data_IF_372816905742
#
_entry.id   IF_372816905742
#
_cell.length_a   1.000
_cell.length_b   1.000
_cell.length_c   1.000
_cell.angle_alpha   90.00
_cell.angle_beta   90.00
_cell.angle_gamma   90.00
#
_symmetry.space_group_name_H-M   'P 1'
#
loop_
_entity.id
_entity.type
_entity.pdbx_description
1 polymer ?
#
# COMPACT_ATOMS: atom_id res chain seq x y z
N UNK A 1 -44.44 -6.90 54.72
CA UNK A 1 -44.32 -7.01 55.75
C UNK A 1 -44.45 -9.16 55.99
N UNK A 2 -43.43 -10.15 55.39
CA UNK A 2 -43.19 -11.19 55.21
C UNK A 2 -42.31 -11.96 55.54
N UNK A 3 -42.11 -12.39 56.92
CA UNK A 3 -41.70 -13.72 57.70
C UNK A 3 -40.93 -14.70 57.00
N UNK A 4 -39.86 -15.34 57.15
CA UNK A 4 -39.75 -16.64 57.14
C UNK A 4 -38.26 -17.22 57.10
N UNK A 5 -37.30 -17.50 58.30
CA UNK A 5 -36.20 -18.66 57.94
C UNK A 5 -36.81 -19.87 57.79
N UNK A 6 -35.92 -20.46 56.99
CA UNK A 6 -35.88 -22.17 57.40
C UNK A 6 -35.27 -23.00 56.37
N UNK A 7 -33.60 -23.14 56.62
CA UNK A 7 -32.78 -24.13 56.23
C UNK A 7 -33.56 -25.65 56.33
N UNK A 8 -33.14 -26.93 55.72
CA UNK A 8 -33.15 -27.92 56.68
C UNK A 8 -32.38 -29.14 55.78
N UNK A 9 -32.11 -29.99 56.57
CA UNK A 9 -30.76 -30.55 56.86
C UNK A 9 -31.36 -32.09 56.02
N UNK A 10 -30.73 -33.10 55.64
CA UNK A 10 -29.93 -34.36 55.85
C UNK A 10 -30.80 -35.30 54.78
N UNK A 11 -29.59 -36.03 54.57
CA UNK A 11 -29.84 -37.85 54.27
C UNK A 11 -29.85 -38.32 52.82
N UNK A 12 -27.99 -38.40 52.65
CA UNK A 12 -27.77 -39.54 52.93
C UNK A 12 -28.18 -41.15 52.58
N UNK A 13 -27.77 -42.24 51.76
CA UNK A 13 -27.25 -43.17 51.09
C UNK A 13 -26.25 -43.65 50.38
N UNK A 14 -25.40 -44.39 50.98
CA UNK A 14 -24.39 -44.99 50.31
C UNK A 14 -24.90 -46.71 49.98
N UNK A 15 -24.20 -47.71 49.66
CA UNK A 15 -22.68 -47.82 49.00
C UNK A 15 -22.66 -49.36 47.99
N UNK A 16 -21.17 -49.22 47.40
CA UNK A 16 -20.83 -50.53 47.40
C UNK A 16 -20.61 -50.83 46.03
N UNK A 17 -19.13 -51.06 45.79
CA UNK A 17 -17.93 -52.23 46.64
C UNK A 17 -16.81 -52.38 45.49
N UNK A 18 -15.30 -53.09 46.06
CA UNK A 18 -14.38 -53.39 45.93
C UNK A 18 -13.78 -53.43 44.39
N UNK A 19 -12.66 -54.15 44.00
CA UNK A 19 -11.26 -54.17 44.73
C UNK A 19 -10.28 -54.21 43.66
N UNK A 20 -8.93 -53.86 44.69
CA UNK A 20 -7.29 -53.79 43.92
C UNK A 20 -7.42 -55.27 43.49
N UNK A 21 -6.52 -55.52 42.68
CA UNK A 21 -5.12 -56.22 42.38
C UNK A 21 -4.11 -56.04 41.25
N UNK A 22 -2.68 -56.05 42.39
CA UNK A 22 -1.41 -56.09 41.44
C UNK A 22 -1.53 -57.19 41.18
N UNK A 23 -0.70 -57.41 39.52
CA UNK A 23 0.10 -58.46 39.17
C UNK A 23 1.38 -57.61 38.21
N UNK A 24 2.54 -58.55 38.97
CA UNK A 24 3.88 -58.23 38.83
C UNK A 24 3.88 -59.52 37.62
N UNK A 25 5.08 -59.04 36.54
CA UNK A 25 6.18 -59.85 35.48
C UNK A 25 5.19 -61.23 35.13
N UNK A 26 5.74 -60.98 33.64
CA UNK A 26 6.67 -62.02 32.74
C UNK A 26 6.64 -61.58 31.36
N UNK A 27 8.34 -61.61 31.15
CA UNK A 27 9.45 -61.37 29.90
C UNK A 27 8.70 -62.69 28.87
N UNK A 28 8.40 -62.07 27.94
CA UNK A 28 8.34 -62.95 26.81
C UNK A 28 8.80 -61.61 25.52
N UNK A 29 9.87 -62.26 24.81
CA UNK A 29 9.69 -61.54 23.23
C UNK A 29 9.40 -62.14 22.48
N UNK A 30 9.07 -61.55 21.92
CA UNK A 30 8.04 -62.33 20.73
C UNK A 30 8.68 -61.05 19.40
N UNK A 31 9.08 -61.50 18.35
CA UNK A 31 9.71 -60.70 17.45
C UNK A 31 8.89 -59.81 16.39
N UNK A 32 9.16 -58.43 16.42
CA UNK A 32 8.02 -57.91 15.93
C UNK A 32 8.56 -58.10 14.39
N UNK A 33 7.23 -58.30 13.63
CA UNK A 33 7.73 -58.63 12.08
C UNK A 33 7.92 -57.38 11.53
N UNK A 34 8.94 -57.15 10.58
CA UNK A 34 9.61 -56.35 10.10
C UNK A 34 8.57 -55.48 9.02
N UNK A 35 8.01 -54.18 9.22
CA UNK A 35 7.89 -53.71 8.42
C UNK A 35 8.31 -53.17 7.16
N UNK A 36 7.97 -53.18 5.63
CA UNK A 36 8.39 -53.06 5.08
C UNK A 36 9.08 -51.85 4.90
N UNK A 37 10.08 -51.31 4.22
CA UNK A 37 10.52 -50.13 4.48
C UNK A 37 9.76 -48.65 3.78
N UNK A 38 9.53 -48.05 4.40
CA UNK A 38 8.50 -46.84 4.24
C UNK A 38 9.19 -45.85 3.00
N UNK A 39 8.89 -45.98 1.60
CA UNK A 39 9.46 -45.13 0.86
C UNK A 39 9.65 -43.72 1.57
N UNK A 40 10.37 -43.20 1.79
CA UNK A 40 10.41 -41.62 2.17
C UNK A 40 9.86 -41.27 0.95
N UNK A 41 9.18 -40.56 0.41
CA UNK A 41 8.94 -39.23 -0.16
C UNK A 41 9.37 -37.99 0.44
N UNK A 42 10.74 -37.78 -0.31
CA UNK A 42 11.16 -36.32 -0.07
C UNK A 42 10.29 -35.43 -0.58
N UNK A 43 9.30 -35.29 -0.42
CA UNK A 43 9.22 -33.71 -0.76
C UNK A 43 9.80 -32.58 -0.04
N UNK A 44 10.70 -32.21 -1.36
CA UNK A 44 11.89 -31.21 -1.35
C UNK A 44 10.57 -30.01 -1.70
N UNK A 45 10.06 -29.55 -0.30
CA UNK A 45 9.54 -28.25 0.09
C UNK A 45 10.48 -27.51 -0.25
N UNK A 46 10.70 -26.80 -1.58
CA UNK A 46 11.42 -25.42 -1.80
C UNK A 46 10.76 -24.69 -1.43
N UNK A 47 11.28 -24.66 0.33
CA UNK A 47 10.91 -22.97 0.91
C UNK A 47 11.45 -22.11 0.29
N UNK A 48 10.87 -21.69 -0.66
CA UNK A 48 11.04 -19.84 -1.47
C UNK A 48 11.14 -19.23 -0.12
N UNK A 49 11.85 -18.86 0.77
CA UNK A 49 12.49 -17.63 1.37
C UNK A 49 12.03 -16.50 0.67
N UNK A 50 11.30 -16.27 0.26
CA UNK A 50 10.88 -14.65 -0.31
C UNK A 50 11.49 -14.04 0.63
N UNK A 51 13.07 -13.63 0.25
CA UNK A 51 13.33 -12.63 0.96
C UNK A 51 13.37 -10.97 0.96
N UNK A 52 12.07 -10.90 1.41
CA UNK A 52 11.63 -9.42 1.60
C UNK A 52 12.64 -8.07 1.37
N UNK A 53 13.40 -8.25 0.57
CA UNK A 53 14.22 -7.26 0.61
C UNK A 53 14.09 -5.93 0.60
N UNK A 54 14.12 -5.23 1.91
CA UNK A 54 13.73 -4.18 1.84
C UNK A 54 14.44 -3.04 1.23
N UNK A 55 13.82 -2.36 0.12
CA UNK A 55 14.23 -1.62 -0.67
C UNK A 55 13.75 -0.03 -0.08
N UNK A 56 14.77 1.21 -0.91
CA UNK A 56 13.38 2.73 -0.85
C UNK A 56 12.09 2.43 -1.81
N UNK A 57 11.91 1.35 -2.90
CA UNK A 57 10.37 1.43 -3.43
C UNK A 57 9.84 0.80 -2.66
N UNK A 58 10.14 -0.07 -2.29
CA UNK A 58 8.64 -0.84 -1.09
C UNK A 58 8.93 -0.30 0.41
N UNK A 59 10.16 0.37 1.15
CA UNK A 59 9.98 0.61 1.89
C UNK A 59 10.00 2.26 2.55
N UNK A 60 10.04 2.93 2.03
CA UNK A 60 9.96 4.79 1.85
C UNK A 60 8.63 4.83 1.29
N UNK A 61 8.14 5.69 2.05
CA UNK A 61 6.84 6.62 1.52
C UNK A 61 7.86 8.04 0.49
N UNK A 62 8.12 6.99 -0.80
CA UNK A 62 9.07 8.11 -1.97
C UNK A 62 8.17 9.13 -2.33
N UNK A 63 6.88 8.76 -3.24
CA UNK A 63 5.92 9.44 -3.47
C UNK A 63 6.31 10.75 -3.52
N UNK A 64 5.86 11.91 -4.19
CA UNK A 64 5.70 13.48 -3.87
C UNK A 64 6.77 14.29 -4.08
N UNK A 65 6.47 15.69 -3.84
CA UNK A 65 7.09 16.79 -4.56
C UNK A 65 8.62 17.23 -3.93
N UNK A 66 10.24 17.29 -4.51
CA UNK A 66 11.00 17.03 -4.11
C UNK A 66 11.36 18.50 -4.23
N UNK A 67 12.39 19.39 -3.45
CA UNK A 67 12.76 20.73 -3.61
C UNK A 67 14.57 20.62 -3.39
N UNK A 68 15.24 21.71 -3.84
CA UNK A 68 16.80 22.00 -4.44
C UNK A 68 17.09 22.53 -4.87
N UNK A 69 18.67 23.54 -4.85
CA UNK A 69 18.75 23.89 -5.29
C UNK A 69 20.40 23.49 -5.93
N UNK A 70 19.99 23.25 -7.52
CA UNK A 70 21.37 22.37 -7.16
C UNK A 70 22.70 23.13 -8.23
N UNK A 71 23.62 22.50 -7.90
CA UNK A 71 25.08 23.32 -8.16
C UNK A 71 24.71 23.75 -10.06
N UNK A 72 25.46 25.34 -10.58
CA UNK A 72 24.83 25.58 -12.45
C UNK A 72 26.64 25.72 -12.64
N UNK A 73 27.11 25.26 -13.78
CA UNK A 73 28.15 25.85 -14.06
C UNK A 73 28.52 26.79 -14.46
N UNK A 74 27.65 27.75 -14.94
CA UNK A 74 27.39 28.69 -15.37
C UNK A 74 26.36 29.76 -14.96
N UNK A 75 25.54 29.98 -13.58
CA UNK A 75 24.86 30.45 -13.52
C UNK A 75 24.66 30.65 -11.77
N UNK A 76 23.77 30.96 -10.86
CA UNK A 76 24.11 30.94 -9.73
C UNK A 76 22.92 29.97 -8.83
N UNK A 77 22.47 28.87 -9.29
CA UNK A 77 22.08 27.83 -8.80
C UNK A 77 21.39 27.25 -9.66
N UNK A 78 20.26 26.10 -9.75
CA UNK A 78 19.14 25.66 -10.37
C UNK A 78 17.95 25.16 -9.22
N UNK A 79 17.16 26.29 -9.06
CA UNK A 79 16.16 25.66 -8.44
C UNK A 79 14.87 24.28 -9.26
N UNK A 80 14.99 23.66 -8.59
CA UNK A 80 14.85 22.02 -9.31
C UNK A 80 13.62 22.19 -8.11
N UNK A 81 12.56 21.81 -9.03
CA UNK A 81 11.54 21.01 -8.16
C UNK A 81 10.83 19.69 -9.02
N UNK A 82 11.20 18.79 -8.57
CA UNK A 82 10.21 17.10 -8.81
C UNK A 82 9.81 16.66 -7.93
N UNK A 83 8.82 15.71 -8.79
CA UNK A 83 7.54 15.48 -8.47
C UNK A 83 7.60 14.34 -8.73
N UNK A 84 7.53 12.74 -7.93
CA UNK A 84 7.14 11.70 -8.48
C UNK A 84 5.89 11.04 -8.13
N UNK A 85 5.91 10.50 -8.87
CA UNK A 85 4.07 9.98 -8.91
C UNK A 85 3.95 8.48 -8.47
N UNK A 86 2.69 8.02 -7.77
CA UNK A 86 2.93 6.62 -7.55
C UNK A 86 2.60 5.55 -8.75
N UNK A 87 2.41 5.64 -9.79
CA UNK A 87 2.02 5.60 -10.93
C UNK A 87 3.35 5.70 -12.40
N UNK A 88 4.28 5.73 -11.61
CA UNK A 88 5.71 5.94 -12.05
C UNK A 88 5.63 7.41 -13.05
N UNK A 89 4.57 8.38 -13.29
CA UNK A 89 4.90 9.48 -13.81
C UNK A 89 5.94 10.87 -12.85
N UNK A 90 6.09 11.76 -13.33
CA UNK A 90 6.86 13.04 -13.03
C UNK A 90 6.72 14.03 -13.93
N UNK A 91 6.68 14.67 -12.48
CA UNK A 91 6.77 16.29 -13.32
C UNK A 91 8.03 17.15 -12.74
N UNK A 92 9.03 17.42 -13.63
CA UNK A 92 10.14 18.39 -13.22
C UNK A 92 10.06 19.49 -13.86
N UNK A 93 10.13 20.52 -12.91
CA UNK A 93 10.45 22.23 -12.97
C UNK A 93 11.75 22.72 -12.33
N UNK A 94 12.20 23.43 -13.55
CA UNK A 94 13.48 24.17 -13.45
C UNK A 94 13.80 25.58 -13.38
N UNK A 95 14.13 26.00 -12.77
CA UNK A 95 14.73 27.52 -13.33
C UNK A 95 16.28 28.06 -13.22
N UNK A 96 16.57 28.34 -14.06
CA UNK A 96 17.97 28.72 -13.90
C UNK A 96 18.07 30.39 -13.17
N UNK A 97 18.80 30.14 -11.84
CA UNK A 97 18.48 31.68 -11.31
C UNK A 97 20.03 32.22 -11.72
N UNK A 98 20.22 33.59 -11.37
CA UNK A 98 20.53 34.40 -11.94
C UNK A 98 20.45 34.98 -13.68
N UNK A 99 20.09 34.10 -14.77
CA UNK A 99 19.93 34.13 -16.27
C UNK A 99 18.23 34.44 -16.05
N UNK A 100 17.56 33.78 -16.49
CA UNK A 100 16.23 33.69 -16.44
C UNK A 100 15.27 32.96 -15.71
N UNK A 101 14.01 33.79 -15.69
CA UNK A 101 13.06 33.84 -15.03
C UNK A 101 12.15 32.68 -14.94
N UNK A 102 11.77 32.31 -16.27
CA UNK A 102 10.85 31.41 -16.82
C UNK A 102 11.09 29.81 -16.20
N UNK A 103 10.33 29.27 -16.09
CA UNK A 103 10.64 28.00 -15.37
C UNK A 103 10.14 26.55 -16.13
N UNK A 104 11.04 26.27 -16.36
CA UNK A 104 11.10 24.81 -17.88
C UNK A 104 10.14 23.99 -16.91
N UNK A 105 9.62 23.51 -17.87
CA UNK A 105 8.39 22.22 -17.18
C UNK A 105 8.35 21.03 -18.33
N UNK A 106 9.03 19.85 -17.68
CA UNK A 106 9.34 18.72 -18.39
C UNK A 106 8.23 17.54 -17.34
N UNK A 107 7.83 16.49 -18.07
CA UNK A 107 6.66 15.44 -17.72
C UNK A 107 6.76 14.77 -18.86
N UNK A 108 7.24 13.08 -17.96
CA UNK A 108 7.36 11.97 -17.89
C UNK A 108 7.05 10.59 -17.31
N UNK A 109 7.55 9.17 -18.10
CA UNK A 109 7.77 8.63 -16.86
C UNK A 109 8.73 8.03 -16.30
N UNK A 110 9.08 7.81 -15.21
CA UNK A 110 10.46 7.05 -14.71
C UNK A 110 10.38 5.42 -14.17
N UNK A 111 11.55 5.06 -14.55
CA UNK A 111 11.95 3.22 -13.86
C UNK A 111 12.80 3.37 -12.84
N UNK A 112 12.91 2.09 -12.09
CA UNK A 112 13.06 1.49 -11.09
C UNK A 112 14.30 1.06 -11.12
N UNK A 113 15.93 1.12 -10.79
CA UNK A 113 16.99 0.00 -11.00
C UNK A 113 16.36 -0.92 -10.37
N UNK A 114 17.03 -2.31 -10.74
CA UNK A 114 17.12 -4.03 -10.33
C UNK A 114 16.81 -3.92 -8.80
N UNK A 115 17.38 -2.80 -8.02
CA UNK A 115 18.10 -2.69 -6.45
C UNK A 115 16.34 -2.03 -6.18
N UNK A 116 15.95 -1.44 -6.90
CA UNK A 116 14.92 -0.99 -6.14
C UNK A 116 15.49 0.92 -5.22
N UNK A 117 16.03 1.11 -5.82
CA UNK A 117 17.11 2.10 -5.07
C UNK A 117 16.80 3.24 -5.67
N UNK A 118 17.30 3.48 -7.00
CA UNK A 118 17.56 4.44 -7.70
C UNK A 118 16.26 4.69 -9.10
N UNK A 119 15.59 5.95 -9.36
CA UNK A 119 14.54 6.24 -10.49
C UNK A 119 15.46 7.06 -11.33
N UNK A 120 15.27 6.47 -12.61
CA UNK A 120 15.60 7.06 -13.48
C UNK A 120 14.62 7.42 -14.57
N UNK A 121 14.51 8.79 -14.65
CA UNK A 121 13.68 9.46 -14.99
C UNK A 121 13.71 9.29 -16.94
N UNK A 122 12.58 9.10 -17.85
CA UNK A 122 13.04 8.92 -19.08
C UNK A 122 12.57 10.30 -19.89
N UNK A 123 12.62 10.22 -21.13
CA UNK A 123 12.84 11.33 -22.04
C UNK A 123 12.82 12.63 -21.63
N UNK A 124 13.81 12.65 -20.55
CA UNK A 124 14.29 14.42 -20.36
C UNK A 124 14.46 14.76 -21.64
N UNK A 125 14.74 16.27 -21.76
CA UNK A 125 15.27 17.10 -22.62
C UNK A 125 16.08 17.62 -21.84
N UNK A 126 16.01 17.88 -20.26
CA UNK A 126 17.21 19.35 -19.41
C UNK A 126 17.02 18.84 -18.03
N UNK A 127 18.26 18.49 -17.54
CA UNK A 127 18.18 18.37 -16.37
C UNK A 127 19.10 17.09 -16.11
N UNK A 128 19.14 16.41 -14.93
CA UNK A 128 19.61 15.45 -14.38
C UNK A 128 18.57 14.31 -14.24
N UNK A 129 18.90 12.79 -15.20
CA UNK A 129 17.96 11.92 -15.14
C UNK A 129 17.90 10.96 -13.89
N UNK A 130 18.79 10.71 -13.43
CA UNK A 130 19.33 9.61 -12.75
C UNK A 130 19.21 10.54 -11.07
N UNK A 131 18.51 9.77 -9.69
CA UNK A 131 18.18 10.11 -8.29
C UNK A 131 18.39 8.68 -7.52
N UNK A 132 19.63 8.93 -6.65
CA UNK A 132 19.22 7.79 -5.40
C UNK A 132 18.15 8.64 -4.86
N UNK A 133 16.84 7.40 -4.42
CA UNK A 133 16.07 7.28 -3.39
C UNK A 133 16.21 6.65 -1.82
N UNK A 134 16.23 8.26 -0.93
CA UNK A 134 16.21 7.96 0.62
C UNK A 134 15.02 8.15 1.04
N UNK A 135 15.14 8.81 2.58
CA UNK A 135 13.67 8.88 3.33
C UNK A 135 13.62 10.66 3.36
N UNK A 136 12.87 10.92 2.71
CA UNK A 136 12.28 12.45 2.59
C UNK A 136 13.22 12.99 1.78
N UNK A 137 13.87 12.67 1.07
CA UNK A 137 14.89 13.44 0.47
C UNK A 137 15.38 12.15 -1.33
N UNK A 138 15.75 13.18 -2.06
CA UNK A 138 16.49 12.97 -3.14
C UNK A 138 17.79 12.89 -3.26
N UNK A 139 18.94 11.97 -3.73
CA UNK A 139 20.29 12.04 -4.31
C UNK A 139 20.73 12.24 -5.73
N UNK A 140 20.98 13.50 -6.65
CA UNK A 140 21.39 13.42 -7.60
C UNK A 140 22.43 12.35 -8.07
N UNK A 141 22.41 11.37 -8.96
CA UNK A 141 23.55 10.76 -9.20
C UNK A 141 24.16 11.64 -10.63
N UNK A 142 25.72 10.77 -10.59
CA UNK A 142 26.34 11.14 -11.53
C UNK A 142 26.07 10.59 -13.30
N UNK A 143 26.48 10.90 -14.31
CA UNK A 143 25.88 10.42 -15.42
C UNK A 143 26.22 8.79 -15.48
N UNK A 144 27.00 8.05 -14.64
CA UNK A 144 27.87 6.98 -14.15
C UNK A 144 26.69 5.72 -13.74
N UNK A 145 25.81 6.63 -12.55
CA UNK A 145 24.74 6.32 -11.58
C UNK A 145 25.44 6.30 -10.11
N UNK A 146 26.65 6.77 -9.83
CA UNK A 146 27.71 6.84 -8.75
C UNK A 146 26.90 8.26 -7.70
N UNK A 147 26.94 7.88 -6.78
CA UNK A 147 26.81 9.28 -5.53
C UNK A 147 27.79 10.22 -5.99
N UNK A 148 27.63 11.49 -5.89
CA UNK A 148 28.58 12.41 -5.86
C UNK A 148 28.85 12.71 -4.75
N UNK A 149 30.28 12.56 -4.21
CA UNK A 149 31.00 12.67 -3.18
C UNK A 149 32.02 14.10 -3.05
N UNK A 150 32.65 13.93 -1.75
CA UNK A 150 32.87 15.49 -1.39
C UNK A 150 32.60 16.64 -0.73
N UNK A 151 33.02 17.60 -0.92
CA UNK A 151 31.92 19.04 0.13
C UNK A 151 31.27 19.47 -0.64
N UNK A 152 30.87 19.60 -1.94
CA UNK A 152 29.66 19.21 -2.96
C UNK A 152 28.46 18.56 -2.48
N UNK A 153 28.60 17.48 -1.63
CA UNK A 153 27.73 16.04 -1.93
C UNK A 153 26.25 16.56 -1.28
N UNK A 154 25.98 17.42 -0.24
CA UNK A 154 24.86 18.20 0.06
C UNK A 154 23.92 18.78 -0.55
N UNK A 155 24.82 19.56 -2.19
CA UNK A 155 23.86 20.48 -2.66
C UNK A 155 23.51 19.65 -3.86
N UNK A 156 23.64 18.12 -3.93
CA UNK A 156 23.23 17.92 -5.15
C UNK A 156 21.59 16.86 -4.47
N UNK A 157 21.44 17.20 -3.48
CA UNK A 157 20.28 16.91 -2.56
C UNK A 157 18.73 17.84 -2.90
N UNK A 158 17.93 16.85 -3.31
CA UNK A 158 16.45 17.22 -3.29
C UNK A 158 15.38 17.14 -1.76
N UNK A 159 14.90 17.91 -1.49
CA UNK A 159 14.36 17.58 0.27
C UNK A 159 12.85 17.43 -0.56
N UNK A 160 12.13 16.40 0.24
CA UNK A 160 10.69 16.21 0.20
C UNK A 160 10.04 17.35 0.85
N UNK A 161 9.52 17.67 -0.05
CA UNK A 161 8.21 19.04 0.80
C UNK A 161 6.98 18.52 1.17
N UNK A 162 7.08 18.97 2.60
CA UNK A 162 5.68 18.57 3.15
C UNK A 162 4.26 19.54 1.86
N UNK A 163 4.24 18.67 1.37
CA UNK A 163 2.85 18.85 0.25
C UNK A 163 1.32 18.67 1.13
N UNK A 164 0.61 19.67 1.13
CA UNK A 164 -0.85 19.12 1.70
C UNK A 164 -1.24 17.46 1.09
N UNK A 165 -1.60 16.72 1.66
CA UNK A 165 -2.16 15.13 1.57
C UNK A 165 -2.62 15.20 0.18
N UNK A 166 -3.52 15.87 -0.18
CA UNK A 166 -4.27 16.10 -1.65
C UNK A 166 -3.47 16.21 -2.44
N UNK A 167 -2.28 16.88 -3.09
CA UNK A 167 -1.15 16.62 -4.13
C UNK A 167 -1.01 15.12 -4.32
N UNK A 168 -1.01 14.73 -3.28
CA UNK A 168 -0.35 13.17 -3.44
C UNK A 168 -1.48 12.14 -3.84
N UNK A 169 -2.95 12.48 -3.68
CA UNK A 169 -4.26 11.62 -3.84
C UNK A 169 -3.92 12.09 -5.41
N UNK A 170 -3.91 12.82 -6.26
CA UNK A 170 -4.14 13.17 -7.51
C UNK A 170 -3.17 12.95 -8.41
N UNK A 171 -4.13 12.59 -9.86
CA UNK A 171 -3.40 12.78 -10.96
C UNK A 171 -2.84 10.75 -10.94
N UNK A 172 -3.45 9.86 -10.06
CA UNK A 172 -3.54 8.81 -9.58
C UNK A 172 -4.86 8.01 -10.15
N UNK A 173 -5.02 6.87 -11.20
CA UNK A 173 -5.84 6.25 -11.23
C UNK A 173 -5.61 5.24 -9.90
N UNK A 174 -6.19 5.17 -9.00
CA UNK A 174 -6.89 4.07 -8.01
C UNK A 174 -7.19 2.56 -8.18
N UNK A 175 -7.06 1.38 -8.58
CA UNK A 175 -7.66 0.09 -8.56
C UNK A 175 -8.45 -0.12 -7.56
N UNK A 176 -9.28 -0.45 -7.13
CA UNK A 176 -9.89 -1.13 -6.07
C UNK A 176 -9.16 -2.71 -5.59
N UNK A 177 -8.58 -2.98 -4.49
CA UNK A 177 -8.22 -4.49 -4.62
C UNK A 177 -9.19 -5.26 -3.55
N UNK A 178 -9.42 -4.62 -2.49
CA UNK A 178 -9.86 -4.96 -1.26
C UNK A 178 -11.21 -4.21 -0.87
N UNK A 179 -12.54 -4.46 -0.42
CA UNK A 179 -13.90 -4.17 -0.28
C UNK A 179 -13.71 -4.93 1.32
N UNK A 180 -14.04 -4.14 2.22
CA UNK A 180 -14.39 -4.70 3.59
C UNK A 180 -14.18 -6.29 4.06
N UNK A 181 -12.88 -6.23 3.61
CA UNK A 181 -11.78 -7.78 4.34
C UNK A 181 -11.67 -8.72 2.92
N UNK A 182 -12.63 -8.42 1.91
CA UNK A 182 -12.73 -9.15 0.88
C UNK A 182 -12.05 -8.53 -0.56
N UNK A 183 -10.93 -9.72 -0.99
CA UNK A 183 -9.91 -9.07 -2.20
C UNK A 183 -11.26 -9.21 -3.27
N UNK A 184 -11.34 -8.44 -4.09
CA UNK A 184 -11.65 -8.30 -5.37
C UNK A 184 -10.81 -8.76 -6.57
N UNK A 185 -11.27 -9.82 -6.57
CA UNK A 185 -10.63 -10.51 -7.88
C UNK A 185 -11.00 -9.77 -9.25
N UNK A 186 -9.57 -9.37 -9.81
CA UNK A 186 -9.15 -8.87 -11.34
C UNK A 186 -9.42 -9.74 -12.45
N UNK A 187 -10.49 -10.38 -12.75
CA UNK A 187 -11.04 -11.23 -13.75
C UNK A 187 -11.04 -10.60 -15.00
N UNK A 188 -11.53 -8.88 -15.02
CA UNK A 188 -11.58 -8.48 -16.44
C UNK A 188 -11.26 -7.11 -15.67
N UNK A 189 -10.37 -6.18 -16.74
CA UNK A 189 -9.61 -5.08 -16.23
C UNK A 189 -10.79 -3.95 -16.25
N UNK A 190 -11.68 -4.19 -17.37
CA UNK A 190 -12.89 -3.23 -17.83
C UNK A 190 -14.31 -3.53 -16.74
N UNK A 191 -14.06 -4.49 -15.77
CA UNK A 191 -14.91 -4.54 -14.83
C UNK A 191 -14.76 -4.08 -13.45
N UNK A 192 -13.41 -3.83 -13.24
CA UNK A 192 -12.09 -3.79 -12.11
C UNK A 192 -13.07 -1.65 -11.52
N UNK A 193 -13.54 -2.05 -10.00
CA UNK A 193 -13.65 -0.71 -9.94
C UNK A 193 -12.38 0.57 -9.25
N UNK A 194 -12.65 1.77 -10.00
CA UNK A 194 -11.65 2.35 -9.88
C UNK A 194 -12.32 3.49 -9.21
N UNK A 195 -10.88 4.82 -9.12
CA UNK A 195 -11.20 6.20 -8.20
C UNK A 195 -10.27 7.24 -8.97
N UNK A 196 -10.51 8.03 -9.46
CA UNK A 196 -9.37 9.04 -9.92
C UNK A 196 -9.85 10.53 -9.23
N UNK A 197 -8.73 11.55 -8.40
CA UNK A 197 -9.01 12.37 -7.65
C UNK A 197 -8.29 13.55 -8.28
N UNK A 198 -9.24 14.66 -8.41
CA UNK A 198 -8.91 15.78 -9.66
C UNK A 198 -8.40 16.88 -8.54
N UNK A 199 -7.39 17.74 -9.03
CA UNK A 199 -6.81 18.82 -7.99
C UNK A 199 -8.03 20.21 -7.68
N UNK A 200 -9.14 19.79 -8.76
CA UNK A 200 -10.32 20.89 -7.86
C UNK A 200 -10.77 20.65 -7.02
N UNK A 201 -10.89 19.31 -6.56
CA UNK A 201 -11.64 18.89 -5.57
C UNK A 201 -12.78 17.60 -5.98
N UNK A 202 -12.67 17.19 -6.97
CA UNK A 202 -13.13 16.42 -7.86
C UNK A 202 -13.00 15.41 -7.84
N UNK A 203 -13.90 13.97 -7.65
CA UNK A 203 -13.58 12.64 -7.77
C UNK A 203 -14.39 11.87 -8.70
N UNK A 204 -13.88 11.44 -9.84
CA UNK A 204 -14.52 10.57 -10.90
C UNK A 204 -14.07 9.10 -10.35
N UNK A 205 -15.01 7.94 -11.26
CA UNK A 205 -14.43 6.68 -10.99
C UNK A 205 -15.66 5.81 -11.63
N UNK A 206 -15.26 4.69 -11.77
CA UNK A 206 -16.23 3.25 -11.73
C UNK A 206 -16.64 2.19 -10.84
N UNK A 207 -17.95 2.06 -10.27
CA UNK A 207 -18.02 1.23 -9.76
C UNK A 207 -18.15 -0.53 -9.83
N UNK A 208 -17.76 -0.51 -11.07
CA UNK A 208 -17.94 -2.49 -11.62
C UNK A 208 -18.74 -2.39 -12.59
N UNK A 209 -20.50 -1.10 -12.34
CA UNK A 209 -21.12 -1.10 -13.23
C UNK A 209 -21.33 0.14 -14.05
N UNK A 210 -21.37 1.02 -13.04
CA UNK A 210 -22.13 2.55 -13.25
C UNK A 210 -20.62 3.03 -12.50
N UNK A 211 -20.74 4.39 -13.44
CA UNK A 211 -19.67 5.12 -13.29
C UNK A 211 -20.15 6.59 -12.19
N UNK A 212 -19.50 7.03 -11.23
CA UNK A 212 -19.70 7.86 -10.53
C UNK A 212 -18.97 9.22 -10.70
N UNK A 213 -19.53 10.34 -9.99
CA UNK A 213 -19.03 11.68 -9.97
C UNK A 213 -19.31 12.58 -8.90
N UNK A 214 -18.59 13.32 -8.02
CA UNK A 214 -18.59 14.05 -6.97
C UNK A 214 -17.62 15.02 -6.70
N UNK A 215 -17.54 15.32 -5.54
CA UNK A 215 -16.67 15.96 -4.90
C UNK A 215 -16.40 15.72 -3.98
N UNK A 216 -15.19 15.76 -3.08
CA UNK A 216 -14.40 15.19 -1.95
C UNK A 216 -13.47 16.69 -1.42
N UNK A 217 -13.38 16.10 -0.04
CA UNK A 217 -12.54 17.41 0.67
C UNK A 217 -11.64 16.71 1.61
N UNK A 218 -10.20 17.08 1.30
CA UNK A 218 -9.31 16.61 1.74
C UNK A 218 -8.31 17.32 2.85
N UNK A 219 -7.91 16.84 3.79
CA UNK A 219 -7.40 17.90 4.47
C UNK A 219 -6.35 16.70 5.88
N UNK A 220 -5.16 16.92 5.83
CA UNK A 220 -4.33 15.79 6.68
C UNK A 220 -4.86 14.89 6.02
N UNK A 221 -4.87 13.63 6.85
CA UNK A 221 -5.40 12.27 6.48
C UNK A 221 -6.91 12.29 6.80
N UNK A 222 -7.18 13.08 6.69
CA UNK A 222 -9.19 13.25 6.46
C UNK A 222 -9.16 13.59 5.13
N UNK A 223 -9.93 12.64 4.85
CA UNK A 223 -10.96 12.65 3.56
C UNK A 223 -12.55 12.28 3.77
N UNK A 224 -13.31 13.10 3.01
CA UNK A 224 -14.87 12.87 2.76
C UNK A 224 -15.02 13.09 1.66
N UNK A 225 -16.09 12.00 0.89
CA UNK A 225 -17.04 12.55 0.37
C UNK A 225 -18.19 13.38 0.28
N UNK A 226 -18.14 14.21 -0.94
CA UNK A 226 -19.68 14.76 -1.03
C UNK A 226 -20.54 14.06 -1.72
N UNK A 227 -22.04 14.25 -1.71
CA UNK A 227 -22.80 13.54 -2.27
C UNK A 227 -22.20 13.05 -4.04
N UNK A 228 -22.55 11.65 -4.15
CA UNK A 228 -21.85 11.01 -5.69
C UNK A 228 -23.04 10.98 -6.32
N UNK A 229 -22.78 11.42 -7.38
CA UNK A 229 -23.66 11.39 -8.93
C UNK A 229 -23.30 10.12 -9.56
N UNK A 230 -24.02 8.75 -9.99
CA UNK A 230 -23.80 7.71 -10.44
C UNK A 230 -24.91 7.19 -11.78
N UNK A 231 -23.76 6.98 -12.72
CA UNK A 231 -25.19 6.43 -13.75
C UNK A 231 -26.56 5.08 -13.43
N UNK A 232 -27.36 5.33 -14.23
CA UNK A 232 -28.15 3.92 -13.45
C UNK A 232 -27.95 3.13 -15.14
N UNK A 233 -27.09 2.31 -15.36
CA UNK A 233 -27.13 0.92 -15.86
C UNK A 233 -27.91 -0.44 -15.17
N UNK A 234 -27.91 -0.96 -16.37
CA UNK A 234 -28.66 -2.34 -15.44
C UNK A 234 -27.29 -3.39 -16.34
N UNK A 235 -26.97 -3.84 -15.11
CA UNK A 235 -26.10 -5.14 -15.29
C UNK A 235 -25.79 -6.61 -14.78
N UNK A 236 -26.00 -7.38 -15.16
CA UNK A 236 -26.58 -8.75 -15.15
C UNK A 236 -25.91 -9.79 -14.05
N UNK A 237 -24.56 -9.14 -13.17
CA UNK A 237 -24.14 -10.09 -12.19
C UNK A 237 -23.96 -9.12 -11.07
N UNK A 238 -23.78 -9.70 -9.80
CA UNK A 238 -23.90 -8.77 -8.54
C UNK A 238 -22.31 -7.97 -8.87
N UNK A 239 -22.44 -6.79 -8.48
CA UNK A 239 -21.89 -5.46 -8.91
C UNK A 239 -21.62 -6.00 -7.24
N UNK A 240 -19.97 -5.09 -7.02
CA UNK A 240 -19.37 -4.11 -5.75
C UNK A 240 -20.14 -2.76 -5.35
N UNK A 241 -20.94 -2.73 -6.71
CA UNK A 241 -21.11 -1.27 -6.96
C UNK A 241 -22.02 -0.63 -5.20
N UNK A 242 -23.01 -1.28 -4.81
CA UNK A 242 -23.58 -1.49 -3.63
C UNK A 242 -23.05 -1.01 -2.45
N UNK A 243 -22.15 -2.33 -2.38
CA UNK A 243 -21.37 -1.80 -0.96
C UNK A 243 -20.14 -1.00 -1.39
N UNK A 244 -19.53 -0.79 -2.74
CA UNK A 244 -18.08 0.13 -2.87
C UNK A 244 -19.19 1.55 -2.72
N UNK A 245 -20.36 1.80 -2.85
CA UNK A 245 -20.90 3.39 -3.10
C UNK A 245 -21.41 3.27 -1.12
N UNK A 246 -21.81 2.46 -0.75
CA UNK A 246 -22.13 2.13 0.88
C UNK A 246 -20.99 2.41 1.53
N UNK A 247 -20.00 1.82 1.87
CA UNK A 247 -18.61 2.24 2.00
C UNK A 247 -17.54 3.39 2.08
N UNK A 248 -18.01 4.09 0.57
CA UNK A 248 -17.22 5.27 0.36
C UNK A 248 -17.90 6.38 0.87
N UNK A 249 -19.11 6.52 1.18
CA UNK A 249 -19.96 7.20 1.75
C UNK A 249 -19.74 7.55 3.30
N UNK A 250 -18.79 6.46 3.95
CA UNK A 250 -18.77 6.12 5.25
C UNK A 250 -17.29 6.93 5.45
N UNK A 251 -16.55 7.45 4.36
CA UNK A 251 -15.23 7.30 4.98
C UNK A 251 -15.19 8.40 5.68
N UNK A 252 -13.97 8.93 6.53
CA UNK A 252 -13.75 10.20 7.05
C UNK A 252 -12.14 10.06 7.21
N UNK A 253 -11.63 9.12 7.30
CA UNK A 253 -9.89 9.17 7.08
C UNK A 253 -9.26 8.39 5.57
N UNK A 254 -7.91 8.43 5.39
CA UNK A 254 -7.35 7.23 4.68
C UNK A 254 -5.68 7.49 5.05
N UNK A 255 -5.08 6.51 4.68
CA UNK A 255 -3.62 6.53 4.56
C UNK A 255 -3.44 6.44 3.11
N UNK A 256 -1.94 6.94 2.83
CA UNK A 256 -1.57 7.00 1.49
C UNK A 256 0.10 6.36 1.73
N UNK A 257 0.55 5.15 1.05
CA UNK A 257 1.96 4.72 1.56
C UNK A 257 2.04 4.18 -0.40
N UNK A 258 3.54 3.32 -0.42
CA UNK A 258 3.54 2.38 -1.09
C UNK A 258 2.54 0.91 -1.94
N UNK A 259 2.40 0.91 -0.87
CA UNK A 259 1.16 -0.34 -0.95
C UNK A 259 -0.02 0.14 -2.04
N UNK A 260 -0.11 1.66 -1.86
CA UNK A 260 -1.40 2.41 -2.29
C UNK A 260 -2.18 3.34 -1.44
N UNK A 261 -3.48 3.32 -1.47
CA UNK A 261 -4.56 3.42 -1.03
C UNK A 261 -5.38 3.21 -0.23
N UNK A 262 -5.50 3.21 1.20
CA UNK A 262 -6.33 2.77 2.26
C UNK A 262 -7.72 3.59 2.63
N UNK A 263 -8.47 3.28 2.95
CA UNK A 263 -9.72 4.18 3.41
C UNK A 263 -10.40 3.51 4.13
N UNK A 264 -10.62 4.39 5.63
CA UNK A 264 -11.08 4.05 6.94
C UNK A 264 -12.41 4.98 7.66
N UNK A 265 -12.87 4.26 8.36
CA UNK A 265 -14.38 5.01 9.27
C UNK A 265 -13.81 5.17 10.80
N UNK A 266 -13.68 6.38 11.03
CA UNK A 266 -13.16 6.30 12.69
C UNK A 266 -11.83 5.59 12.84
N UNK A 267 -12.06 4.62 14.27
CA UNK A 267 -10.89 3.31 14.42
C UNK A 267 -11.26 2.40 14.10
N UNK A 268 -11.55 1.92 12.84
CA UNK A 268 -11.94 0.31 12.13
C UNK A 268 -10.67 -0.50 11.22
N UNK A 269 -10.74 -1.15 10.87
CA UNK A 269 -10.27 -1.81 9.90
C UNK A 269 -10.34 -1.10 8.69
N UNK A 270 -9.10 -1.37 7.71
CA UNK A 270 -9.71 -0.44 6.30
C UNK A 270 -11.00 -1.27 5.57
N UNK A 271 -12.17 -0.44 5.33
CA UNK A 271 -13.07 -0.42 4.77
C UNK A 271 -12.39 -0.81 3.18
N UNK A 272 -11.48 -0.27 2.10
CA UNK A 272 -11.64 -0.20 0.68
C UNK A 272 -9.88 -0.15 1.01
N UNK A 273 -9.17 -0.78 0.15
CA UNK A 273 -7.76 -0.58 -0.57
C UNK A 273 -7.38 -0.65 -2.03
N UNK A 274 -6.74 0.26 -2.20
CA UNK A 274 -7.09 0.69 -3.60
C UNK A 274 -4.70 0.25 -4.12
N UNK A 275 -5.00 -0.17 -5.40
CA UNK A 275 -3.45 0.35 -5.85
C UNK A 275 -3.30 0.79 -7.23
N UNK A 276 -2.26 1.49 -7.54
CA UNK A 276 -1.72 2.33 -8.08
C UNK A 276 -1.66 2.13 -9.83
N UNK A 277 -0.76 0.51 -9.27
CA UNK A 277 -0.35 -0.51 -10.33
C UNK A 277 -1.55 -0.52 -11.36
N UNK A 278 -0.98 -0.75 -12.66
CA UNK A 278 -2.45 -1.73 -13.46
C UNK A 278 -1.69 -2.70 -13.14
N UNK A 279 -2.49 -3.83 -12.56
CA UNK A 279 -2.24 -5.07 -12.37
C UNK A 279 -1.90 -5.91 -13.71
N UNK A 280 -0.56 -6.25 -13.42
CA UNK A 280 -0.08 -6.92 -15.03
C UNK A 280 -0.73 -8.18 -14.33
N UNK A 281 -1.04 -8.65 -15.90
CA UNK A 281 -1.93 -9.87 -16.06
C UNK A 281 -1.42 -11.25 -15.34
#
# INVERSE_FOLDING_TARGET
>A
MFSRTRNKEIFMSKPLIFSLTAWLVLAACEPVPAEPPATVFTETTKVETVVEQHNSQNSLDWAGTYRGVLPCADCEGIDTLLTLNMDNSYLLSITYLGKETDTIQQQGSFEWDNTGSVVQLLHLKDGAALYKVGENQLFQLDIAGEIITGDLSDNYKLIKQNQPPQARLTGVRWTLSELMGQKVLTTEPDSTPYLEFSIDNRVDGFTGCNHFTGAYEAEGLRLRFKPLATTAKACLHTSVEEQFLSTIHGIDNYTLNDSGLAFYKARTAALARFTSKQLQP
#
